data_IF_824437528964
#
_entry.id   IF_824437528964
#
_cell.length_a   1.000
_cell.length_b   1.000
_cell.length_c   1.000
_cell.angle_alpha   90.00
_cell.angle_beta   90.00
_cell.angle_gamma   90.00
#
_symmetry.space_group_name_H-M   'P 1'
#
loop_
_entity.id
_entity.type
_entity.pdbx_description
1 polymer ?
#
# COMPACT_ATOMS: atom_id res chain seq x y z
N UNK A 1 -12.99 -13.84 19.48
CA UNK A 1 -13.75 -13.38 19.36
C UNK A 1 -13.75 -11.57 18.77
N UNK A 2 -12.59 -11.25 17.22
CA UNK A 2 -12.91 -10.09 17.19
C UNK A 2 -14.08 -10.16 15.89
N UNK A 3 -15.78 -9.25 16.20
CA UNK A 3 -16.48 -8.96 16.00
C UNK A 3 -15.97 -7.21 15.78
N UNK A 4 -16.03 -7.39 14.30
CA UNK A 4 -16.41 -5.86 14.06
C UNK A 4 -17.92 -5.28 13.93
N UNK A 5 -18.10 -5.33 14.86
CA UNK A 5 -19.06 -4.29 15.54
C UNK A 5 -19.42 -2.64 14.86
N UNK A 6 -19.79 -3.13 13.64
CA UNK A 6 -20.30 -1.74 12.75
C UNK A 6 -21.44 -1.06 13.55
N UNK A 7 -20.86 -0.07 14.49
CA UNK A 7 -22.03 1.05 15.50
C UNK A 7 -22.53 1.49 14.28
N UNK A 8 -23.63 1.69 13.53
CA UNK A 8 -23.97 2.63 12.77
C UNK A 8 -24.90 3.66 13.13
N UNK A 9 -24.13 4.27 13.16
CA UNK A 9 -23.96 6.15 13.70
C UNK A 9 -24.33 6.65 12.38
N UNK A 10 -25.64 6.92 11.81
CA UNK A 10 -25.96 7.58 11.20
C UNK A 10 -25.61 8.86 11.50
N UNK A 11 -24.23 9.74 10.69
CA UNK A 11 -24.54 10.99 10.53
C UNK A 11 -25.51 11.92 10.28
N UNK A 12 -25.55 13.31 10.81
CA UNK A 12 -26.79 14.26 10.44
C UNK A 12 -26.56 14.49 8.72
N UNK A 13 -27.80 14.23 8.11
CA UNK A 13 -27.57 14.52 6.55
C UNK A 13 -26.93 16.38 6.66
N UNK A 14 -25.47 16.45 5.69
CA UNK A 14 -25.08 17.78 5.49
C UNK A 14 -23.67 17.04 5.71
N UNK A 15 -23.09 16.13 6.76
CA UNK A 15 -21.36 15.92 6.69
C UNK A 15 -21.26 15.10 5.49
N UNK A 16 -19.93 16.11 4.82
CA UNK A 16 -19.60 15.62 3.51
C UNK A 16 -18.87 14.53 4.02
N UNK A 17 -18.85 13.15 3.78
CA UNK A 17 -18.26 12.22 4.12
C UNK A 17 -16.73 12.50 3.93
N UNK A 18 -15.73 12.48 4.76
CA UNK A 18 -14.27 12.56 4.91
C UNK A 18 -13.61 11.76 4.14
N UNK A 19 -13.27 12.04 3.04
CA UNK A 19 -11.82 11.25 2.71
C UNK A 19 -10.52 11.53 3.32
N UNK A 20 -10.41 10.61 4.30
CA UNK A 20 -9.26 10.14 4.89
C UNK A 20 -8.26 9.59 3.61
N UNK A 21 -7.11 9.70 3.61
CA UNK A 21 -6.29 8.99 2.87
C UNK A 21 -5.84 7.96 3.18
N UNK A 22 -6.56 6.49 3.27
CA UNK A 22 -6.86 5.38 3.47
C UNK A 22 -5.44 4.69 2.74
N UNK A 23 -4.17 4.12 3.26
CA UNK A 23 -3.20 3.29 2.95
C UNK A 23 -3.73 2.06 2.69
N UNK A 24 -3.84 1.18 1.71
CA UNK A 24 -4.15 -0.50 1.69
C UNK A 24 -2.46 -0.84 1.76
N UNK A 25 -2.28 -2.05 2.38
CA UNK A 25 -1.26 -2.79 2.34
C UNK A 25 -1.63 -3.95 1.48
N UNK A 26 -0.68 -4.51 0.59
CA UNK A 26 -1.22 -5.69 -0.42
C UNK A 26 0.17 -5.96 -1.05
N UNK A 27 0.79 -6.85 -0.31
CA UNK A 27 2.46 -7.05 -0.69
C UNK A 27 2.33 -7.85 -2.18
N UNK A 28 1.44 -8.58 -2.25
CA UNK A 28 1.10 -9.40 -3.84
C UNK A 28 1.01 -8.19 -5.00
N UNK A 29 0.30 -7.33 -5.10
CA UNK A 29 -0.22 -5.87 -5.65
C UNK A 29 1.04 -5.03 -5.33
N UNK A 30 1.74 -4.86 -4.55
CA UNK A 30 2.60 -3.94 -4.77
C UNK A 30 3.80 -4.68 -5.04
N UNK A 31 4.36 -6.28 -5.11
CA UNK A 31 5.43 -6.97 -5.20
C UNK A 31 5.13 -6.84 -6.73
N UNK A 32 3.96 -7.67 -7.56
CA UNK A 32 3.67 -7.35 -8.58
C UNK A 32 4.10 -6.14 -9.88
N UNK A 33 3.74 -4.76 -9.61
CA UNK A 33 3.82 -3.64 -9.29
C UNK A 33 5.62 -3.29 -9.79
N UNK A 34 6.46 -3.48 -8.69
CA UNK A 34 7.55 -3.69 -9.17
C UNK A 34 8.22 -4.14 -9.31
N UNK A 35 7.98 -5.83 -9.93
CA UNK A 35 8.62 -6.93 -10.93
C UNK A 35 8.12 -6.05 -12.40
N UNK A 36 7.05 -5.94 -12.79
CA UNK A 36 6.84 -5.09 -13.71
C UNK A 36 7.66 -3.84 -14.32
N UNK A 37 7.44 -3.15 -12.90
CA UNK A 37 8.32 -1.66 -13.21
C UNK A 37 10.12 -1.87 -13.10
N UNK A 38 10.56 -2.65 -12.86
CA UNK A 38 11.84 -3.11 -12.27
C UNK A 38 12.76 -2.76 -13.36
N UNK A 39 12.33 -2.88 -14.58
CA UNK A 39 13.35 -2.22 -15.84
C UNK A 39 13.84 -1.03 -15.93
N UNK A 40 12.30 0.04 -15.74
CA UNK A 40 12.31 1.30 -15.61
C UNK A 40 13.34 1.74 -14.49
N UNK A 41 13.10 1.16 -12.93
CA UNK A 41 13.89 1.74 -12.51
C UNK A 41 15.60 1.49 -12.53
N UNK A 42 15.85 0.40 -13.28
CA UNK A 42 17.02 -0.34 -13.45
C UNK A 42 17.68 1.12 -15.09
N UNK A 43 16.90 1.45 -15.59
CA UNK A 43 17.17 2.17 -16.70
C UNK A 43 17.67 3.46 -16.19
N UNK A 44 16.64 4.11 -14.64
CA UNK A 44 16.87 5.67 -14.16
C UNK A 44 17.85 5.62 -12.93
N UNK A 45 18.47 4.51 -12.97
CA UNK A 45 19.98 4.07 -11.96
C UNK A 45 19.38 4.06 -10.41
N UNK A 46 18.17 4.08 -10.33
CA UNK A 46 17.17 3.41 -8.98
C UNK A 46 17.52 2.03 -8.75
N UNK A 47 17.83 1.75 -7.51
CA UNK A 47 17.43 0.77 -7.26
C UNK A 47 15.91 0.36 -6.95
N UNK A 48 15.61 -0.88 -7.79
CA UNK A 48 13.96 -1.38 -7.58
C UNK A 48 13.77 -1.59 -6.27
N UNK A 49 14.48 -2.54 -5.07
CA UNK A 49 14.10 -2.49 -3.79
C UNK A 49 14.07 -1.34 -2.96
N UNK A 50 14.81 -0.26 -3.50
CA UNK A 50 14.28 1.11 -2.43
C UNK A 50 12.85 1.93 -2.88
N UNK A 51 12.77 1.35 -4.10
CA UNK A 51 11.04 2.47 -4.47
C UNK A 51 10.11 1.54 -3.86
N UNK A 52 9.52 2.33 -2.84
CA UNK A 52 8.07 2.04 -2.22
C UNK A 52 6.89 1.94 -3.10
N UNK A 53 6.53 1.42 -3.44
CA UNK A 53 4.98 1.30 -4.14
C UNK A 53 3.38 1.64 -3.22
N UNK A 54 3.02 2.29 -2.65
CA UNK A 54 2.35 2.75 -1.91
C UNK A 54 0.47 2.65 -2.52
N UNK A 55 -0.22 1.95 -2.50
CA UNK A 55 -1.54 2.17 -2.59
C UNK A 55 -2.46 2.89 -1.64
N UNK A 56 -3.07 3.85 -2.52
CA UNK A 56 -3.94 4.55 -1.71
C UNK A 56 -5.41 4.15 -2.08
N UNK A 57 -6.35 3.88 -1.22
CA UNK A 57 -7.38 3.73 -1.15
C UNK A 57 -8.58 5.37 -1.90
N UNK A 58 -8.47 5.25 -2.41
CA UNK A 58 -9.23 6.58 -3.20
C UNK A 58 -9.74 6.34 -5.18
N UNK A 59 -10.85 6.68 -4.96
CA UNK A 59 -11.34 6.28 -6.35
C UNK A 59 -11.13 7.24 -7.43
N UNK A 60 -10.19 7.86 -7.41
CA UNK A 60 -9.98 8.92 -8.25
C UNK A 60 -9.29 8.85 -8.80
N UNK A 61 -9.09 8.81 -10.59
CA UNK A 61 -7.35 8.48 -10.91
C UNK A 61 -6.07 9.46 -10.75
N UNK A 62 -5.37 8.76 -9.91
CA UNK A 62 -4.20 9.95 -10.03
C UNK A 62 -2.92 8.52 -9.43
N UNK A 63 -1.58 9.26 -9.59
CA UNK A 63 -0.36 8.59 -9.22
C UNK A 63 0.61 9.65 -8.52
N UNK A 64 1.24 9.82 -7.91
CA UNK A 64 2.08 10.91 -7.29
C UNK A 64 3.73 10.23 -6.51
N UNK A 65 4.73 11.22 -6.57
CA UNK A 65 5.56 10.94 -5.93
C UNK A 65 5.77 11.85 -4.62
N UNK A 66 6.43 11.31 -3.31
CA UNK A 66 6.56 12.07 -2.24
C UNK A 66 7.92 11.71 -1.82
N UNK A 67 7.97 12.23 -0.71
CA UNK A 67 9.42 11.44 0.56
C UNK A 67 10.00 10.67 -0.36
N UNK A 68 10.99 11.26 -1.03
CA UNK A 68 11.99 10.17 -1.69
C UNK A 68 11.28 9.32 -2.86
N UNK A 69 11.97 8.14 -2.69
CA UNK A 69 11.18 6.86 -3.62
C UNK A 69 10.45 6.17 -3.02
N UNK A 70 9.20 7.32 -2.92
CA UNK A 70 7.95 6.64 -3.04
C UNK A 70 6.78 6.78 -3.86
N UNK A 71 6.25 6.02 -4.43
CA UNK A 71 5.30 6.45 -5.66
C UNK A 71 3.94 5.74 -5.10
N UNK A 72 3.07 6.74 -4.87
CA UNK A 72 1.96 6.29 -4.58
C UNK A 72 0.74 6.32 -5.47
N UNK A 73 0.15 5.08 -5.91
CA UNK A 73 -0.89 4.79 -6.73
C UNK A 73 -2.25 4.61 -6.33
N UNK A 74 -3.45 5.64 -6.68
CA UNK A 74 -4.86 5.48 -6.29
C UNK A 74 -5.05 4.23 -6.81
N UNK A 75 -6.58 3.76 -5.84
CA UNK A 75 -7.08 2.48 -6.57
C UNK A 75 -7.70 3.04 -8.06
N UNK A 76 -8.25 4.13 -7.46
CA UNK A 76 -8.98 4.71 -8.86
C UNK A 76 -8.19 4.58 -10.20
N UNK A 77 -6.98 4.59 -10.13
CA UNK A 77 -6.17 5.10 -11.20
C UNK A 77 -5.55 3.15 -11.73
N UNK A 78 -5.97 2.26 -10.64
CA UNK A 78 -5.67 0.74 -11.25
C UNK A 78 -6.89 0.49 -11.50
N UNK A 79 -7.99 0.49 -11.29
CA UNK A 79 -9.19 0.15 -11.87
C UNK A 79 -9.44 0.87 -13.15
N UNK A 80 -8.85 2.16 -13.59
CA UNK A 80 -8.90 2.75 -14.84
C UNK A 80 -8.23 3.02 -15.83
N UNK A 81 -7.20 2.07 -15.86
CA UNK A 81 -5.93 1.74 -16.65
C UNK A 81 -6.72 0.34 -17.22
N UNK A 82 -6.12 0.41 -18.92
CA UNK A 82 -7.18 -1.07 -19.54
C UNK A 82 -6.04 -2.12 -19.53
N UNK A 83 -4.54 -1.49 -19.42
CA UNK A 83 -3.71 -3.01 -19.73
C UNK A 83 -2.30 -2.25 -18.18
N UNK A 84 -1.39 -3.30 -18.66
CA UNK A 84 -0.08 -3.32 -17.50
C UNK A 84 0.84 -2.02 -18.35
N UNK A 85 0.58 -2.00 -19.95
CA UNK A 85 1.71 -0.96 -20.89
C UNK A 85 1.03 0.32 -20.09
N UNK A 86 0.02 0.87 -20.13
CA UNK A 86 -0.71 2.17 -19.70
C UNK A 86 -0.16 2.15 -18.08
N UNK A 87 -0.13 1.38 -16.74
CA UNK A 87 0.33 1.12 -15.77
C UNK A 87 1.95 1.91 -15.82
N UNK A 88 2.22 0.95 -16.67
CA UNK A 88 4.34 0.88 -16.74
C UNK A 88 4.36 2.30 -17.41
N UNK A 89 3.33 2.53 -18.36
CA UNK A 89 4.03 4.10 -18.83
C UNK A 89 3.40 5.40 -17.68
N UNK A 90 2.80 5.12 -16.66
CA UNK A 90 2.79 6.22 -15.88
C UNK A 90 3.02 6.10 -14.66
N UNK A 91 4.02 4.90 -14.21
CA UNK A 91 5.29 4.56 -13.55
C UNK A 91 6.44 5.14 -13.95
N UNK A 92 6.65 5.19 -15.10
CA UNK A 92 8.00 5.26 -15.91
C UNK A 92 7.81 7.04 -16.00
N UNK A 93 6.21 7.81 -16.25
CA UNK A 93 6.50 9.29 -15.66
C UNK A 93 7.23 9.78 -14.40
N UNK A 94 5.86 9.08 -13.02
CA UNK A 94 6.49 9.44 -12.20
C UNK A 94 7.95 8.95 -11.68
N UNK A 95 8.69 8.06 -12.30
CA UNK A 95 9.79 7.65 -12.20
C UNK A 95 11.14 9.09 -12.51
N UNK A 96 10.43 9.43 -13.55
CA UNK A 96 10.73 10.74 -14.24
C UNK A 96 10.92 11.75 -12.83
N UNK A 97 9.76 12.11 -12.52
CA UNK A 97 9.61 13.31 -11.24
C UNK A 97 10.49 12.73 -10.06
N UNK A 98 10.88 11.35 -9.86
CA UNK A 98 12.11 10.98 -8.88
C UNK A 98 13.55 11.67 -8.88
N UNK A 99 13.88 10.92 -10.27
CA UNK A 99 15.06 11.02 -11.32
C UNK A 99 15.09 12.24 -11.28
N UNK A 100 14.33 13.56 -11.46
CA UNK A 100 14.18 14.64 -11.86
C UNK A 100 14.91 15.36 -10.76
N UNK A 101 15.03 14.88 -9.66
CA UNK A 101 14.71 15.65 -8.27
C UNK A 101 13.75 16.90 -7.80
N UNK A 102 12.92 16.91 -8.96
CA UNK A 102 11.84 18.22 -8.90
C UNK A 102 10.91 17.76 -7.47
N UNK A 103 11.02 16.71 -6.86
CA UNK A 103 10.71 16.47 -5.62
C UNK A 103 11.03 17.32 -4.57
N UNK A 104 12.36 17.58 -4.84
CA UNK A 104 13.21 18.61 -3.82
C UNK A 104 12.64 20.32 -3.48
N UNK A 105 11.31 20.35 -2.75
CA UNK A 105 10.60 21.61 -2.83
C UNK A 105 11.02 21.82 -1.04
N UNK A 106 11.86 21.00 -0.68
CA UNK A 106 12.20 21.26 0.83
C UNK A 106 14.12 20.54 1.42
N UNK A 107 13.66 21.09 2.39
CA UNK A 107 15.17 20.31 3.45
C UNK A 107 14.05 18.56 3.43
N UNK A 108 15.54 17.53 4.16
CA UNK A 108 15.01 16.25 4.34
C UNK A 108 13.58 15.96 5.42
N UNK A 109 14.16 16.91 6.64
CA UNK A 109 13.58 16.89 7.96
C UNK A 109 11.40 17.11 7.14
N UNK A 110 11.74 18.16 6.11
CA UNK A 110 10.17 19.01 5.55
C UNK A 110 9.64 17.42 4.99
N UNK A 111 10.04 16.92 4.22
CA UNK A 111 9.80 15.92 3.46
C UNK A 111 9.61 14.93 4.51
N UNK A 112 10.50 14.65 5.29
CA UNK A 112 9.84 13.46 6.07
C UNK A 112 8.53 14.15 7.11
N UNK A 113 8.51 15.16 6.97
CA UNK A 113 7.38 15.30 8.25
C UNK A 113 6.52 15.86 7.31
N UNK A 114 6.24 16.03 6.71
CA UNK A 114 5.03 15.80 4.98
C UNK A 114 4.90 14.32 5.01
N UNK A 115 5.98 13.44 4.26
CA UNK A 115 5.28 12.13 4.88
C UNK A 115 5.07 11.05 6.13
N UNK A 116 5.29 11.94 7.19
CA UNK A 116 4.37 11.86 8.43
C UNK A 116 3.30 12.05 8.50
N UNK A 117 3.05 13.52 7.83
CA UNK A 117 2.03 13.86 7.73
C UNK A 117 0.84 12.85 6.68
N UNK A 118 1.23 12.60 5.33
CA UNK A 118 0.36 11.85 5.07
C UNK A 118 0.35 10.60 5.73
N UNK A 119 0.97 9.67 6.16
CA UNK A 119 0.89 8.69 6.96
C UNK A 119 0.14 9.00 8.50
N UNK A 120 0.67 9.85 8.97
CA UNK A 120 -0.23 10.63 10.06
C UNK A 120 -1.92 10.58 10.09
N UNK A 121 -2.17 11.16 8.24
CA UNK A 121 -3.48 11.28 8.31
C UNK A 121 -4.29 10.19 8.28
N UNK A 122 -3.86 9.55 7.56
CA UNK A 122 -4.61 7.35 7.78
C UNK A 122 -4.66 7.21 8.63
N UNK A 123 -3.83 7.21 9.84
CA UNK A 123 -4.29 6.75 11.12
C UNK A 123 -4.86 8.02 12.31
N UNK A 124 -5.15 9.50 11.60
CA UNK A 124 -5.37 10.55 12.71
C UNK A 124 -6.80 10.76 13.20
N UNK A 125 -7.51 9.98 13.67
CA UNK A 125 -8.22 10.69 14.50
C UNK A 125 -8.23 9.91 15.56
N UNK A 126 -7.71 9.73 16.65
CA UNK A 126 -8.46 10.12 17.86
C UNK A 126 -8.00 11.42 19.27
N UNK A 127 -6.67 12.52 19.08
CA UNK A 127 -6.43 13.97 19.61
C UNK A 127 -6.91 14.59 19.10
N UNK A 128 -8.46 14.76 18.81
CA UNK A 128 -8.85 15.96 18.58
C UNK A 128 -10.52 16.28 19.36
N UNK A 129 -10.85 16.25 20.21
CA UNK A 129 -11.87 16.65 20.74
C UNK A 129 -11.39 17.06 22.08
N UNK A 130 -10.50 18.39 22.03
CA UNK A 130 -10.05 19.39 23.51
C UNK A 130 -10.60 20.69 23.36
N UNK A 131 -11.14 21.21 22.06
CA UNK A 131 -11.50 22.45 21.88
C UNK A 131 -13.28 22.62 21.96
N UNK A 132 -13.93 22.65 22.63
CA UNK A 132 -15.15 22.98 23.04
C UNK A 132 -15.62 24.49 22.05
N UNK A 133 -15.30 24.61 20.88
CA UNK A 133 -15.87 25.49 19.91
C UNK A 133 -15.11 25.36 18.76
N UNK A 134 -15.63 24.06 18.26
CA UNK A 134 -14.85 23.46 16.67
C UNK A 134 -16.20 24.18 15.89
N UNK A 135 -16.11 25.09 14.94
CA UNK A 135 -16.89 25.19 14.17
C UNK A 135 -16.67 25.88 12.32
N UNK A 136 -15.67 26.97 12.96
CA UNK A 136 -14.93 27.32 11.81
C UNK A 136 -13.19 27.84 11.65
N UNK A 137 -12.42 27.62 12.98
CA UNK A 137 -11.59 27.68 12.72
C UNK A 137 -10.21 26.23 12.67
N UNK A 138 -11.06 25.23 12.96
CA UNK A 138 -10.10 24.07 12.76
C UNK A 138 -10.85 23.60 11.55
N UNK A 139 -12.07 23.80 10.85
CA UNK A 139 -12.70 23.52 9.49
C UNK A 139 -11.39 24.39 8.48
N UNK A 140 -10.94 25.64 8.63
CA UNK A 140 -10.12 26.48 8.45
C UNK A 140 -8.70 26.00 7.97
N UNK A 141 -7.99 25.87 9.18
CA UNK A 141 -6.69 25.16 9.78
C UNK A 141 -6.82 23.94 8.65
N UNK A 142 -8.07 23.21 8.58
CA UNK A 142 -8.06 21.74 8.31
C UNK A 142 -7.83 21.78 6.38
N UNK A 143 -8.91 22.86 5.97
CA UNK A 143 -8.76 23.42 4.57
C UNK A 143 -7.43 23.67 3.92
N UNK A 144 -6.73 25.17 5.07
CA UNK A 144 -5.57 25.02 4.54
C UNK A 144 -4.36 24.01 3.82
N UNK A 145 -4.68 22.90 5.21
CA UNK A 145 -3.63 22.12 5.13
C UNK A 145 -3.85 21.35 4.04
N UNK A 146 -5.37 21.07 3.33
CA UNK A 146 -5.42 20.00 2.15
C UNK A 146 -5.14 20.87 1.22
N UNK A 147 -5.45 21.99 0.59
CA UNK A 147 -4.70 22.97 -0.37
C UNK A 147 -3.40 23.32 -0.29
N UNK A 148 -2.44 22.95 0.95
CA UNK A 148 -1.17 23.24 0.97
C UNK A 148 -0.62 22.01 0.30
N UNK A 149 -1.22 20.66 0.26
CA UNK A 149 -1.12 19.70 0.25
C UNK A 149 -0.99 19.12 -1.33
N UNK A 150 -2.17 19.77 -1.79
CA UNK A 150 -2.85 19.86 -3.14
C UNK A 150 -1.18 20.52 -3.96
N UNK A 151 -1.24 21.45 -3.37
CA UNK A 151 -0.17 22.85 -4.27
C UNK A 151 1.09 22.16 -3.97
N UNK A 152 1.68 21.22 -3.28
CA UNK A 152 2.73 20.67 -2.94
C UNK A 152 2.89 19.92 -3.71
N UNK A 153 2.17 18.85 -4.03
CA UNK A 153 1.87 18.19 -5.26
C UNK A 153 1.99 17.78 -6.39
N UNK A 154 1.55 19.69 -6.87
CA UNK A 154 1.25 19.91 -8.26
C UNK A 154 2.92 20.33 -8.87
N UNK A 155 2.81 19.95 -10.25
CA UNK A 155 3.72 20.10 -10.91
C UNK A 155 3.68 21.34 -11.68
N UNK A 156 4.82 21.70 -12.48
CA UNK A 156 4.86 22.84 -13.73
C UNK A 156 4.81 21.96 -15.01
N UNK A 157 4.14 22.87 -15.82
CA UNK A 157 4.35 22.25 -17.37
C UNK A 157 5.57 21.91 -17.41
N UNK A 158 6.93 22.87 -17.03
CA UNK A 158 8.31 22.39 -17.32
C UNK A 158 9.01 21.22 -16.85
N UNK A 159 8.07 20.91 -15.79
CA UNK A 159 8.07 19.60 -14.54
C UNK A 159 7.91 18.60 -15.52
N UNK A 160 6.34 18.59 -15.65
CA UNK A 160 5.64 17.62 -16.62
C UNK A 160 6.73 17.10 -18.38
N UNK A 161 7.20 18.29 -18.73
CA UNK A 161 7.89 17.88 -19.93
C UNK A 161 9.36 17.27 -19.43
N UNK A 162 9.83 17.50 -18.23
CA UNK A 162 11.15 16.94 -18.26
C UNK A 162 10.68 15.50 -17.78
N UNK A 163 10.00 15.37 -16.58
CA UNK A 163 8.89 13.82 -16.44
C UNK A 163 8.88 12.65 -17.74
N UNK A 164 8.18 13.27 -18.78
CA UNK A 164 8.15 12.87 -19.95
C UNK A 164 9.13 12.42 -20.60
N UNK A 165 9.66 13.52 -20.60
CA UNK A 165 11.12 13.24 -21.36
C UNK A 165 11.96 12.21 -20.85
N UNK A 166 12.30 12.27 -19.40
CA UNK A 166 13.27 11.18 -18.73
C UNK A 166 12.05 9.99 -18.55
N UNK A 167 11.33 9.42 -17.96
CA UNK A 167 10.44 8.81 -18.64
C UNK A 167 10.44 7.81 -19.79
N UNK A 168 10.31 8.12 -21.06
CA UNK A 168 10.77 8.05 -22.08
C UNK A 168 11.95 7.40 -22.78
N UNK A 169 12.34 8.51 -21.99
CA UNK A 169 13.97 7.60 -22.05
C UNK A 169 14.43 6.29 -21.58
N UNK A 170 13.76 6.09 -20.08
CA UNK A 170 13.99 5.28 -19.59
C UNK A 170 13.42 4.10 -20.08
N UNK A 171 11.94 4.30 -20.64
CA UNK A 171 11.16 3.09 -21.67
C UNK A 171 12.15 2.49 -22.77
N UNK A 172 12.68 3.54 -23.45
CA UNK A 172 13.79 3.18 -24.59
C UNK A 172 14.86 2.40 -24.73
N UNK A 173 15.53 2.97 -23.36
CA UNK A 173 16.46 1.72 -22.31
C UNK A 173 16.20 0.85 -21.86
N UNK A 174 14.90 0.48 -21.68
CA UNK A 174 14.18 -0.90 -21.07
C UNK A 174 13.64 -1.56 -22.48
N UNK A 175 13.98 -1.27 -23.29
CA UNK A 175 13.02 -1.83 -24.65
C UNK A 175 11.35 -1.95 -24.39
N UNK A 176 11.25 -1.08 -23.81
CA UNK A 176 9.32 -1.22 -22.96
C UNK A 176 8.78 -0.41 -24.32
N UNK A 177 7.44 -0.30 -24.95
CA UNK A 177 7.06 0.95 -25.64
C UNK A 177 6.19 1.94 -24.87
N UNK A 178 6.22 2.87 -25.03
CA UNK A 178 5.42 4.05 -24.87
C UNK A 178 4.27 4.18 -25.35
N UNK A 179 3.63 3.41 -25.76
CA UNK A 179 2.20 3.41 -26.47
C UNK A 179 1.30 3.08 -25.16
N UNK A 180 1.67 2.75 -24.36
CA UNK A 180 0.30 2.72 -22.96
C UNK A 180 0.43 4.60 -22.27
N UNK A 181 1.81 4.99 -22.37
CA UNK A 181 1.90 6.53 -22.11
C UNK A 181 0.32 6.94 -22.88
N UNK A 182 0.86 6.88 -23.81
CA UNK A 182 0.02 7.51 -25.31
C UNK A 182 -1.58 7.37 -24.90
N UNK A 183 -1.79 6.10 -24.50
CA UNK A 183 -3.49 5.62 -24.70
C UNK A 183 -4.19 6.02 -23.17
N UNK A 184 -3.05 6.38 -22.43
CA UNK A 184 -3.95 6.93 -21.29
C UNK A 184 -3.57 8.60 -21.29
N UNK A 185 -2.57 9.11 -21.77
CA UNK A 185 -2.60 10.82 -21.78
C UNK A 185 -4.42 10.82 -22.94
N UNK A 186 -4.08 10.15 -24.04
CA UNK A 186 -5.19 10.56 -24.69
C UNK A 186 -6.36 9.99 -24.13
N UNK A 187 -6.77 9.07 -23.19
CA UNK A 187 -8.05 9.02 -22.26
C UNK A 187 -8.41 9.96 -21.13
N UNK A 188 -7.10 10.35 -20.70
CA UNK A 188 -7.09 11.78 -19.71
C UNK A 188 -7.67 12.93 -20.79
N UNK A 189 -7.26 13.06 -22.01
CA UNK A 189 -7.51 14.36 -22.61
C UNK A 189 -8.68 14.54 -23.33
N UNK A 190 -9.46 13.08 -23.82
CA UNK A 190 -11.07 12.97 -24.37
C UNK A 190 -11.63 12.77 -23.26
N UNK A 191 -11.79 13.42 -21.76
CA UNK A 191 -12.51 13.39 -20.73
C UNK A 191 -13.50 15.25 -20.98
N UNK A 192 -13.71 15.02 -22.18
CA UNK A 192 -14.94 16.29 -22.10
C UNK A 192 -15.92 15.62 -22.39
N UNK A 193 -16.56 14.44 -21.62
CA UNK A 193 -17.63 13.71 -21.10
C UNK A 193 -17.78 14.28 -19.44
N UNK A 194 -19.25 14.58 -19.36
CA UNK A 194 -19.99 15.71 -17.98
C UNK A 194 -19.66 14.67 -16.97
N UNK A 195 -19.69 13.36 -17.23
CA UNK A 195 -19.66 11.87 -15.98
C UNK A 195 -18.52 11.63 -15.34
N UNK A 196 -17.24 11.97 -16.50
CA UNK A 196 -16.12 11.84 -16.06
C UNK A 196 -15.23 12.93 -15.33
N UNK A 197 -15.86 13.76 -15.39
CA UNK A 197 -14.74 15.02 -14.83
C UNK A 197 -14.22 15.11 -13.34
N UNK A 198 -15.34 14.28 -12.58
CA UNK A 198 -15.25 14.50 -11.48
C UNK A 198 -13.79 13.59 -10.98
N UNK A 199 -13.55 11.89 -11.46
CA UNK A 199 -12.68 10.75 -11.38
C UNK A 199 -11.02 10.80 -12.02
N UNK A 200 -11.42 11.89 -13.13
CA UNK A 200 -10.00 11.80 -14.35
C UNK A 200 -9.38 13.09 -13.88
N UNK A 201 -10.04 14.15 -13.08
CA UNK A 201 -9.39 15.62 -12.38
C UNK A 201 -7.95 15.68 -11.52
N UNK A 202 -8.24 14.04 -10.96
CA UNK A 202 -7.28 14.23 -9.97
C UNK A 202 -6.39 13.85 -10.64
N UNK A 203 -5.82 13.38 -11.90
CA UNK A 203 -3.95 13.32 -12.21
C UNK A 203 -4.00 14.62 -12.83
N UNK A 204 -5.29 15.03 -13.80
CA UNK A 204 -4.85 16.48 -14.43
C UNK A 204 -4.65 18.03 -13.17
N UNK A 205 -5.36 17.73 -12.27
CA UNK A 205 -4.39 18.39 -11.66
C UNK A 205 -3.46 18.69 -10.92
N UNK A 206 -3.18 17.53 -10.42
CA UNK A 206 -1.26 16.97 -9.94
C UNK A 206 -0.18 17.60 -11.36
N UNK A 207 -0.83 17.16 -12.44
CA UNK A 207 0.12 17.03 -13.62
C UNK A 207 -0.78 17.60 -15.21
N UNK A 208 -0.36 18.74 -15.05
CA UNK A 208 -1.46 19.60 -16.00
C UNK A 208 -0.75 19.00 -17.57
N UNK A 209 -2.12 18.46 -18.29
CA UNK A 209 -1.93 17.82 -19.62
C UNK A 209 -2.18 18.88 -20.68
N UNK A 210 -1.36 18.75 -21.80
CA UNK A 210 -1.86 20.00 -22.79
C UNK A 210 -1.59 18.93 -24.13
N UNK A 211 -2.42 19.33 -25.55
CA UNK A 211 -1.85 18.50 -26.34
C UNK A 211 -0.61 18.71 -27.01
N UNK A 212 0.32 19.49 -26.79
CA UNK A 212 1.84 19.06 -26.82
C UNK A 212 2.41 18.14 -26.02
N UNK A 213 2.22 17.46 -25.04
CA UNK A 213 2.54 16.56 -23.83
C UNK A 213 2.57 15.00 -24.82
N UNK A 214 1.25 15.06 -25.61
CA UNK A 214 0.22 13.98 -26.10
C UNK A 214 1.07 13.78 -27.70
N UNK A 215 1.33 15.09 -28.20
CA UNK A 215 1.99 15.04 -29.19
C UNK A 215 3.53 14.68 -29.40
N UNK A 216 3.80 14.69 -28.79
CA UNK A 216 5.53 14.52 -27.90
C UNK A 216 5.72 13.17 -27.44
N UNK A 217 4.78 12.67 -26.70
CA UNK A 217 4.81 11.29 -26.54
C UNK A 217 5.09 10.23 -27.61
N UNK A 218 3.61 10.89 -28.17
CA UNK A 218 3.13 10.09 -29.76
C UNK A 218 4.60 9.92 -30.86
N UNK A 219 4.78 11.14 -30.98
CA UNK A 219 5.89 11.41 -32.02
C UNK A 219 6.97 10.27 -31.69
N UNK A 220 7.36 10.28 -30.17
CA UNK A 220 8.30 9.38 -29.80
C UNK A 220 7.77 8.20 -29.90
N UNK A 221 7.13 7.39 -29.68
CA UNK A 221 6.86 6.14 -30.14
C UNK A 221 6.72 5.56 -31.58
N UNK A 222 6.75 6.56 -32.50
CA UNK A 222 6.67 6.30 -34.15
C UNK A 222 8.19 6.01 -34.22
N UNK A 223 9.17 7.12 -33.53
CA UNK A 223 10.91 6.29 -33.78
C UNK A 223 11.59 5.84 -32.63
N UNK A 224 10.91 5.53 -31.55
CA UNK A 224 11.41 4.06 -30.67
C UNK A 224 11.71 3.19 -31.43
N UNK A 225 12.43 2.18 -30.84
CA UNK A 225 12.97 1.09 -31.21
C UNK A 225 11.69 0.00 -30.79
N UNK A 226 11.25 0.37 -29.43
CA UNK A 226 10.00 -0.60 -29.43
C UNK A 226 8.77 -0.30 -30.19
N UNK A 227 8.55 0.92 -30.67
CA UNK A 227 7.50 1.00 -31.76
C UNK A 227 6.23 0.98 -30.55
N UNK A 228 5.21 0.17 -31.18
CA UNK A 228 3.79 -0.41 -30.69
C UNK A 228 4.36 -1.31 -29.81
N UNK A 229 5.01 -2.40 -29.61
CA UNK A 229 5.38 -3.50 -28.97
C UNK A 229 4.24 -3.46 -27.95
N UNK A 230 3.07 -4.37 -27.55
CA UNK A 230 2.15 -4.83 -26.40
C UNK A 230 3.69 -5.32 -25.61
N UNK A 231 3.26 -4.92 -24.07
CA UNK A 231 3.67 -5.90 -23.26
C UNK A 231 3.74 -7.06 -22.91
N UNK A 232 4.31 -8.06 -22.02
CA UNK A 232 4.16 -9.44 -22.32
C UNK A 232 3.06 -9.74 -21.66
N UNK A 233 2.29 -10.75 -22.05
CA UNK A 233 0.96 -10.92 -21.81
C UNK A 233 0.76 -11.67 -20.68
N UNK A 234 1.80 -11.47 -19.85
CA UNK A 234 1.61 -12.31 -18.06
C UNK A 234 1.65 -11.20 -17.61
N UNK A 235 2.17 -9.94 -18.26
CA UNK A 235 2.08 -8.56 -17.55
C UNK A 235 0.72 -8.07 -17.20
N UNK A 236 -0.18 -8.13 -18.77
CA UNK A 236 -1.44 -8.06 -18.53
C UNK A 236 -2.20 -8.74 -17.75
N UNK A 237 -2.12 -9.80 -17.64
CA UNK A 237 -2.97 -11.02 -16.48
C UNK A 237 -2.56 -11.04 -15.45
N UNK A 238 -1.02 -10.79 -14.55
CA UNK A 238 -0.98 -9.93 -13.54
C UNK A 238 -1.67 -8.87 -13.45
N UNK A 239 -1.60 -8.01 -13.71
CA UNK A 239 -2.25 -6.53 -13.96
C UNK A 239 -3.63 -6.86 -13.82
N UNK A 240 -4.14 -7.67 -14.66
CA UNK A 240 -5.75 -7.71 -14.07
C UNK A 240 -6.54 -8.59 -13.07
N UNK A 241 -5.29 -9.60 -12.72
CA UNK A 241 -5.52 -10.20 -11.01
C UNK A 241 -5.27 -8.95 -10.34
N UNK A 242 -4.17 -7.95 -10.31
CA UNK A 242 -4.77 -6.75 -9.54
C UNK A 242 -5.47 -6.31 -9.27
N UNK A 243 -6.55 -5.84 -10.58
CA UNK A 243 -7.53 -5.26 -10.31
C UNK A 243 -8.84 -6.04 -10.03
N UNK A 244 -8.70 -7.54 -10.36
CA UNK A 244 -9.88 -8.62 -9.89
C UNK A 244 -9.98 -8.65 -8.18
N UNK A 245 -8.74 -8.40 -7.78
CA UNK A 245 -8.40 -8.25 -6.13
C UNK A 245 -9.09 -6.84 -5.94
N UNK A 246 -8.47 -5.72 -6.11
CA UNK A 246 -9.05 -4.51 -5.89
C UNK A 246 -10.46 -4.36 -5.93
N UNK A 247 -11.19 -4.84 -7.20
CA UNK A 247 -12.45 -4.54 -7.18
C UNK A 247 -13.36 -6.13 -6.54
N UNK A 248 -11.96 -6.94 -6.12
CA UNK A 248 -13.16 -7.81 -4.91
C UNK A 248 -13.44 -7.14 -3.86
N UNK A 249 -12.13 -6.45 -3.15
CA UNK A 249 -12.22 -5.41 -1.94
C UNK A 249 -12.99 -4.59 -2.08
N UNK A 250 -13.19 -3.70 -3.32
CA UNK A 250 -14.05 -2.62 -3.09
C UNK A 250 -15.87 -3.01 -3.33
N UNK A 251 -15.91 -3.57 -3.76
CA UNK A 251 -17.27 -4.15 -4.27
C UNK A 251 -17.14 -5.99 -4.27
N UNK A 252 -17.59 -6.98 -3.55
CA UNK A 252 -17.60 -8.22 -3.80
C UNK A 252 -18.46 -8.73 -4.60
N UNK A 253 -19.96 -7.80 -4.52
CA UNK A 253 -21.20 -8.18 -5.14
C UNK A 253 -20.86 -8.20 -6.54
N UNK A 254 -20.17 -6.80 -6.73
CA UNK A 254 -20.04 -6.26 -8.22
C UNK A 254 -18.98 -7.20 -8.97
N UNK A 255 -17.71 -7.78 -8.22
CA UNK A 255 -16.58 -8.54 -8.61
C UNK A 255 -17.36 -10.12 -9.04
N UNK A 256 -18.55 -10.69 -7.91
CA UNK A 256 -19.45 -11.87 -8.39
C UNK A 256 -19.97 -11.31 -9.98
N UNK A 257 -20.59 -10.45 -9.84
CA UNK A 257 -21.35 -10.19 -11.32
C UNK A 257 -20.25 -9.97 -12.84
N UNK A 258 -19.25 -9.33 -12.22
CA UNK A 258 -17.96 -8.92 -13.54
C UNK A 258 -17.57 -10.51 -13.73
N UNK A 259 -17.28 -11.39 -12.78
CA UNK A 259 -16.36 -12.47 -12.88
C UNK A 259 -16.74 -14.03 -12.78
N UNK A 260 -17.69 -14.28 -13.79
CA UNK A 260 -18.79 -14.85 -14.00
C UNK A 260 -18.78 -16.26 -13.52
N UNK A 261 -19.35 -17.32 -13.35
CA UNK A 261 -19.01 -18.87 -12.37
C UNK A 261 -18.78 -19.55 -13.46
N UNK A 262 -19.59 -19.62 -14.78
CA UNK A 262 -18.66 -20.45 -15.67
C UNK A 262 -17.55 -19.62 -16.90
N UNK A 263 -16.63 -18.63 -16.42
CA UNK A 263 -15.37 -18.57 -16.46
C UNK A 263 -14.18 -19.05 -16.11
N UNK A 264 -13.64 -19.96 -16.83
CA UNK A 264 -12.94 -21.00 -15.60
C UNK A 264 -11.50 -20.39 -16.04
N UNK A 265 -11.14 -19.07 -16.03
CA UNK A 265 -10.06 -18.06 -16.88
C UNK A 265 -9.18 -18.04 -15.13
N UNK A 266 -8.03 -17.92 -14.93
CA UNK A 266 -7.23 -18.00 -14.07
C UNK A 266 -7.58 -16.17 -13.17
N UNK A 267 -7.80 -15.36 -14.00
CA UNK A 267 -8.48 -13.72 -13.02
C UNK A 267 -9.50 -14.33 -12.75
N UNK A 268 -10.50 -14.36 -13.50
CA UNK A 268 -12.14 -15.22 -12.77
C UNK A 268 -11.94 -15.43 -11.29
N UNK A 269 -11.38 -16.84 -11.22
CA UNK A 269 -11.28 -17.65 -10.54
C UNK A 269 -10.92 -16.92 -9.29
N UNK A 270 -9.72 -16.05 -9.51
CA UNK A 270 -8.94 -15.34 -8.90
C UNK A 270 -9.76 -13.86 -8.31
N UNK A 271 -10.66 -13.54 -8.86
CA UNK A 271 -11.48 -12.72 -8.47
C UNK A 271 -12.68 -12.97 -7.79
N UNK A 272 -13.17 -14.37 -8.11
CA UNK A 272 -14.33 -14.54 -7.16
C UNK A 272 -14.08 -15.19 -5.92
N UNK A 273 -12.57 -15.43 -6.07
CA UNK A 273 -12.30 -16.46 -4.37
C UNK A 273 -11.61 -15.27 -3.36
N UNK A 274 -11.16 -14.14 -3.85
CA UNK A 274 -11.39 -12.75 -3.09
C UNK A 274 -12.71 -12.12 -2.81
N UNK A 275 -13.62 -12.23 -3.73
CA UNK A 275 -15.11 -11.86 -3.45
C UNK A 275 -15.61 -13.04 -2.23
N UNK A 276 -15.38 -14.04 -2.46
CA UNK A 276 -15.87 -14.60 -1.84
C UNK A 276 -15.18 -15.15 -0.07
N UNK A 277 -14.14 -14.47 -0.30
CA UNK A 277 -13.26 -14.46 0.97
C UNK A 277 -13.70 -13.10 1.74
N UNK A 278 -14.06 -12.04 1.11
CA UNK A 278 -14.60 -10.90 2.04
C UNK A 278 -15.88 -10.89 2.22
N UNK A 279 -16.80 -11.88 1.96
CA UNK A 279 -17.97 -12.22 2.40
C UNK A 279 -18.01 -13.25 3.57
N UNK A 280 -16.67 -13.76 3.44
CA UNK A 280 -16.83 -14.86 4.76
C UNK A 280 -17.32 -16.28 4.18
N UNK A 281 -17.15 -16.23 2.51
CA UNK A 281 -17.83 -17.31 2.17
C UNK A 281 -16.58 -18.56 2.05
N UNK A 282 -16.00 -18.95 3.16
CA UNK A 282 -15.08 -19.72 2.88
C UNK A 282 -15.45 -21.03 2.28
N UNK A 283 -16.63 -21.75 2.24
CA UNK A 283 -16.83 -23.11 1.11
C UNK A 283 -16.97 -22.81 0.04
N UNK A 284 -17.13 -21.77 -0.63
CA UNK A 284 -16.88 -21.26 -2.06
C UNK A 284 -15.60 -20.87 -2.40
N UNK A 285 -14.79 -19.95 -1.71
CA UNK A 285 -13.50 -19.62 -2.00
C UNK A 285 -12.32 -20.99 -2.06
N UNK A 286 -13.19 -21.30 -0.74
CA UNK A 286 -11.83 -22.61 -0.39
C UNK A 286 -11.56 -23.63 -2.18
N UNK A 287 -12.20 -23.93 -2.01
CA UNK A 287 -12.11 -24.48 -3.72
C UNK A 287 -11.27 -24.28 -4.98
N UNK A 288 -11.87 -22.98 -5.22
CA UNK A 288 -11.40 -21.82 -5.74
C UNK A 288 -9.50 -21.06 -5.65
N UNK A 289 -9.30 -21.20 -4.41
CA UNK A 289 -8.19 -21.23 -4.22
C UNK A 289 -7.02 -22.38 -4.34
N UNK A 290 -7.94 -23.37 -3.81
CA UNK A 290 -6.92 -24.92 -3.94
C UNK A 290 -6.62 -25.17 -5.36
N UNK A 291 -7.75 -25.04 -6.43
CA UNK A 291 -7.79 -24.70 -7.91
C UNK A 291 -6.42 -23.82 -8.54
N UNK A 292 -6.51 -22.65 -7.82
CA UNK A 292 -5.56 -21.69 -8.14
C UNK A 292 -3.93 -22.12 -7.80
N UNK A 293 -4.11 -22.92 -6.61
CA UNK A 293 -2.82 -23.43 -5.94
C UNK A 293 -1.92 -24.62 -7.00
N UNK A 294 -2.92 -25.30 -7.21
CA UNK A 294 -2.81 -26.25 -8.37
C UNK A 294 -2.21 -26.10 -9.23
N UNK A 295 -2.29 -24.32 -10.52
CA UNK A 295 -1.92 -23.85 -11.40
C UNK A 295 -0.57 -23.62 -11.35
N UNK A 296 -0.18 -23.08 -10.22
CA UNK A 296 0.49 -21.90 -9.80
C UNK A 296 0.70 -22.37 -8.38
N UNK A 297 1.45 -23.82 -8.25
CA UNK A 297 2.45 -24.26 -6.54
C UNK A 297 2.94 -23.29 -6.34
N UNK A 298 3.73 -22.37 -7.07
CA UNK A 298 5.16 -21.65 -6.63
C UNK A 298 4.49 -20.45 -6.19
N UNK A 299 3.34 -20.25 -6.50
CA UNK A 299 2.81 -18.63 -6.23
C UNK A 299 2.27 -18.72 -4.43
N UNK A 300 3.54 -17.22 -3.24
CA UNK A 300 3.39 -17.38 -2.29
C UNK A 300 2.37 -17.03 -1.63
N UNK A 301 1.86 -15.78 -2.47
CA UNK A 301 0.47 -15.58 -2.06
C UNK A 301 -1.19 -16.07 -2.47
N UNK A 302 -0.76 -17.15 -3.38
CA UNK A 302 -1.79 -17.93 -3.22
C UNK A 302 -1.87 -18.77 -2.05
N UNK A 303 -0.79 -19.17 -1.38
CA UNK A 303 -1.01 -19.90 -0.34
C UNK A 303 -1.23 -18.96 1.22
N UNK A 304 -0.52 -17.31 0.82
CA UNK A 304 -1.31 -16.44 1.81
C UNK A 304 -2.51 -16.44 1.93
N UNK A 305 -3.50 -16.36 0.56
CA UNK A 305 -4.57 -15.90 0.60
C UNK A 305 -5.50 -17.28 1.41
N UNK A 306 -4.88 -18.63 0.74
CA UNK A 306 -5.73 -19.94 1.29
C UNK A 306 -5.31 -19.39 3.22
N UNK A 307 -4.13 -19.11 3.61
CA UNK A 307 -3.81 -19.07 5.01
C UNK A 307 -4.87 -17.93 5.64
N UNK A 308 -5.37 -16.56 5.16
CA UNK A 308 -6.28 -15.35 5.43
C UNK A 308 -7.48 -16.14 5.52
N UNK A 309 -8.14 -16.66 4.76
CA UNK A 309 -9.27 -17.31 4.59
C UNK A 309 -10.09 -18.03 5.91
N UNK A 310 -8.53 -19.15 6.10
CA UNK A 310 -8.55 -19.74 7.36
C UNK A 310 -8.76 -19.18 8.67
N UNK A 311 -7.49 -18.15 8.73
CA UNK A 311 -7.67 -17.27 10.00
C UNK A 311 -8.82 -16.35 9.91
N UNK A 312 -9.63 -15.46 9.12
CA UNK A 312 -10.65 -14.84 9.17
C UNK A 312 -11.86 -15.49 9.75
N UNK A 313 -11.81 -16.78 9.25
CA UNK A 313 -13.30 -17.81 9.84
C UNK A 313 -12.79 -18.79 11.27
N UNK A 314 -11.62 -17.99 11.66
CA UNK A 314 -11.50 -18.85 13.43
C UNK A 314 -10.75 -20.04 13.05
N UNK A 315 -10.30 -20.82 11.95
CA UNK A 315 -9.36 -21.69 11.81
C UNK A 315 -7.70 -21.53 11.80
N UNK A 316 -7.30 -20.89 13.07
CA UNK A 316 -6.15 -20.31 13.30
C UNK A 316 -5.00 -21.43 12.84
N UNK A 317 -5.42 -22.53 13.94
CA UNK A 317 -4.29 -23.84 13.61
C UNK A 317 -4.32 -24.22 11.97
N UNK A 318 -5.69 -24.03 11.09
CA UNK A 318 -5.36 -24.47 10.24
C UNK A 318 -4.65 -23.83 9.08
N UNK A 319 -4.83 -22.69 9.66
CA UNK A 319 -4.32 -21.41 8.27
C UNK A 319 -2.47 -21.25 8.75
N UNK A 320 -2.08 -22.11 9.64
CA UNK A 320 -0.52 -21.71 9.97
C UNK A 320 0.22 -22.69 8.81
N UNK A 321 -0.18 -23.78 8.25
CA UNK A 321 0.00 -24.27 7.27
C UNK A 321 0.43 -23.27 5.85
N UNK A 322 -0.38 -23.49 5.30
CA UNK A 322 -0.64 -22.77 4.33
C UNK A 322 0.61 -21.22 4.39
N UNK A 323 0.75 -20.71 5.36
CA UNK A 323 0.98 -18.97 5.97
C UNK A 323 3.13 -19.86 5.81
N UNK A 324 3.60 -20.95 6.81
CA UNK A 324 4.71 -21.49 6.53
C UNK A 324 5.16 -21.78 4.71
N UNK A 325 4.31 -22.06 4.36
CA UNK A 325 4.19 -22.60 2.64
C UNK A 325 5.10 -21.27 1.93
N UNK A 326 3.81 -20.25 2.43
CA UNK A 326 4.48 -19.44 1.77
C UNK A 326 5.83 -18.94 2.03
N UNK A 327 6.03 -18.81 3.19
CA UNK A 327 7.57 -18.40 3.76
C UNK A 327 8.49 -18.85 3.07
N UNK A 328 8.37 -20.42 3.23
CA UNK A 328 9.37 -21.15 1.90
C UNK A 328 9.50 -20.99 0.60
N UNK A 329 8.05 -20.16 0.58
CA UNK A 329 8.36 -19.45 -1.64
C UNK A 329 8.91 -18.19 -1.22
N UNK A 330 8.27 -17.52 -0.26
CA UNK A 330 8.88 -16.02 -0.28
C UNK A 330 9.37 -15.63 1.16
N UNK A 331 10.91 -15.99 1.58
CA UNK A 331 11.61 -15.74 2.66
C UNK A 331 11.49 -14.53 2.96
N UNK A 332 11.13 -13.70 2.56
CA UNK A 332 11.36 -12.06 2.75
C UNK A 332 10.06 -11.14 2.74
N UNK A 333 8.88 -11.80 2.79
CA UNK A 333 7.43 -11.46 2.74
C UNK A 333 7.07 -11.49 4.22
N UNK A 334 7.54 -9.97 5.00
CA UNK A 334 6.94 -9.38 5.97
C UNK A 334 5.14 -9.14 6.25
N UNK A 335 4.45 -9.18 5.82
CA UNK A 335 3.39 -9.56 5.89
C UNK A 335 2.83 -10.69 6.19
N UNK A 336 3.57 -11.39 5.32
CA UNK A 336 3.05 -13.25 5.35
C UNK A 336 3.47 -13.70 6.90
N UNK A 337 4.87 -13.27 7.34
CA UNK A 337 5.42 -13.68 8.31
C UNK A 337 4.43 -12.75 9.86
N UNK A 338 3.71 -11.88 9.40
CA UNK A 338 2.96 -11.01 10.99
C UNK A 338 1.63 -11.81 10.46
N UNK A 339 1.08 -12.34 9.69
CA UNK A 339 -0.09 -12.84 9.63
C UNK A 339 -0.28 -14.72 10.20
N UNK A 340 1.45 -15.47 9.65
CA UNK A 340 1.95 -16.71 10.56
C UNK A 340 1.55 -16.07 12.20
N UNK A 341 2.74 -15.26 12.42
CA UNK A 341 2.11 -15.17 14.00
C UNK A 341 1.20 -14.94 14.40
N UNK A 342 0.35 -13.70 14.02
CA UNK A 342 -1.22 -13.57 14.45
C UNK A 342 -1.44 -15.29 14.42
N UNK A 343 -1.67 -15.97 13.39
CA UNK A 343 -2.41 -17.36 13.25
C UNK A 343 -1.79 -18.49 14.76
N UNK A 344 -0.86 -18.35 15.08
CA UNK A 344 -0.06 -18.85 15.78
C UNK A 344 -0.43 -18.17 17.17
N UNK A 345 -0.47 -17.17 17.10
CA UNK A 345 -1.25 -16.42 18.86
C UNK A 345 -2.95 -16.28 18.99
N UNK A 346 -3.20 -16.73 17.84
CA UNK A 346 -4.88 -17.11 17.94
C UNK A 346 -5.39 -18.54 18.55
N UNK A 347 -4.36 -19.33 18.50
CA UNK A 347 -4.20 -20.61 19.14
C UNK A 347 -4.05 -20.83 20.55
N UNK A 348 -3.85 -19.35 21.29
CA UNK A 348 -3.62 -19.09 22.52
C UNK A 348 -2.29 -20.32 23.32
N UNK A 349 -1.63 -20.72 22.87
CA UNK A 349 -0.53 -21.91 22.64
C UNK A 349 0.63 -21.23 23.07
N UNK A 350 1.12 -20.94 24.37
CA UNK A 350 2.26 -20.85 24.72
C UNK A 350 3.55 -21.18 23.99
N UNK A 351 3.86 -22.28 23.85
CA UNK A 351 4.70 -23.09 22.86
C UNK A 351 4.95 -22.55 21.43
N UNK A 352 4.07 -21.83 21.09
CA UNK A 352 4.37 -21.13 19.49
C UNK A 352 4.82 -20.26 19.72
N UNK A 353 4.79 -19.10 21.22
CA UNK A 353 5.17 -17.94 21.19
C UNK A 353 6.74 -17.79 20.39
N UNK A 354 7.48 -18.78 20.82
CA UNK A 354 9.08 -18.58 20.09
C UNK A 354 9.19 -18.82 18.68
N UNK A 355 8.24 -19.75 18.27
CA UNK A 355 7.98 -19.48 16.72
C UNK A 355 7.24 -17.85 15.95
N UNK A 356 6.48 -17.73 16.64
CA UNK A 356 6.03 -15.94 16.62
C UNK A 356 6.77 -15.05 16.67
N UNK A 357 7.56 -15.00 17.59
CA UNK A 357 8.54 -14.48 18.17
C UNK A 357 10.17 -14.12 16.62
N UNK A 358 10.16 -14.96 16.29
CA UNK A 358 10.86 -15.50 15.23
C UNK A 358 10.64 -14.90 13.57
N UNK A 359 9.20 -15.35 13.79
CA UNK A 359 8.87 -14.75 12.55
C UNK A 359 8.39 -12.77 12.60
N UNK A 360 7.73 -12.48 13.35
CA UNK A 360 7.89 -10.82 13.65
C UNK A 360 9.28 -10.16 13.71
N UNK A 361 10.25 -10.81 14.61
CA UNK A 361 11.81 -10.28 14.35
C UNK A 361 12.09 -10.12 12.81
N UNK A 362 11.71 -11.15 12.23
CA UNK A 362 12.59 -11.00 10.86
C UNK A 362 11.22 -10.14 10.16
N UNK A 363 10.10 -9.95 9.98
CA UNK A 363 9.18 -8.89 9.60
C UNK A 363 9.33 -7.99 9.97
N UNK A 364 9.99 -7.30 11.14
CA UNK A 364 10.08 -5.88 11.62
C UNK A 364 11.11 -5.22 10.80
N UNK A 365 12.24 -5.87 10.45
CA UNK A 365 12.99 -5.25 9.37
C UNK A 365 11.78 -4.41 8.27
N UNK A 366 11.10 -4.80 7.25
CA UNK A 366 10.47 -4.40 6.54
C UNK A 366 9.10 -3.83 6.64
N UNK A 367 8.66 -3.76 8.14
CA UNK A 367 6.76 -3.56 9.03
C UNK A 367 7.30 -2.93 10.46
N UNK A 368 8.43 -2.74 10.67
CA UNK A 368 8.88 -1.38 11.74
C UNK A 368 7.70 -0.70 11.99
N UNK A 369 7.03 -0.08 11.22
CA UNK A 369 5.92 0.87 11.15
C UNK A 369 4.83 0.44 11.61
N UNK A 370 4.53 -0.91 11.79
CA UNK A 370 3.40 -1.93 11.78
C UNK A 370 3.29 -2.37 13.11
N UNK A 371 1.83 -1.02 13.91
CA UNK A 371 1.71 -1.17 15.11
C UNK A 371 1.31 -2.78 15.69
N UNK A 372 0.26 -3.39 14.61
CA UNK A 372 -0.20 -4.36 14.93
C UNK A 372 1.04 -5.71 15.02
N UNK A 373 1.97 -5.63 14.61
CA UNK A 373 3.63 -6.17 14.44
C UNK A 373 3.78 -6.36 15.78
N UNK A 374 3.98 -5.38 16.31
CA UNK A 374 4.73 -4.91 17.80
C UNK A 374 3.80 -5.45 18.44
N UNK A 375 2.21 -5.19 18.48
CA UNK A 375 1.15 -5.73 19.41
C UNK A 375 0.85 -7.05 19.50
N UNK A 376 1.63 -7.86 18.18
CA UNK A 376 2.10 -9.33 18.26
C UNK A 376 2.92 -9.75 19.14
N UNK A 377 4.13 -9.38 19.23
CA UNK A 377 5.28 -9.26 19.47
C UNK A 377 5.05 -8.99 21.29
N UNK A 378 4.20 -7.99 21.68
CA UNK A 378 4.04 -8.03 23.13
C UNK A 378 2.78 -9.25 23.48
N UNK A 379 1.96 -9.35 23.28
CA UNK A 379 1.50 -10.77 23.48
C UNK A 379 2.11 -11.80 23.51
N UNK A 380 3.03 -11.91 22.59
CA UNK A 380 3.73 -13.36 22.54
C UNK A 380 5.02 -13.02 23.62
N UNK A 381 5.62 -12.37 24.33
CA UNK A 381 6.01 -11.98 25.43
C UNK A 381 5.49 -12.17 26.56
N UNK A 382 4.17 -11.40 26.30
CA UNK A 382 3.38 -11.97 27.31
C UNK A 382 2.93 -13.66 28.00
N UNK A 383 3.24 -13.80 26.76
CA UNK A 383 2.92 -15.61 26.97
C UNK A 383 4.06 -16.16 27.60
N UNK A 384 5.03 -15.76 27.68
CA UNK A 384 6.90 -16.03 27.98
C UNK A 384 6.72 -15.55 29.47
N UNK A 385 5.66 -14.49 30.05
CA UNK A 385 5.85 -13.71 31.40
C UNK A 385 7.28 -12.74 31.22
N UNK A 386 7.71 -12.37 29.86
CA UNK A 386 8.72 -11.63 29.78
C UNK A 386 7.98 -10.14 30.03
N UNK A 387 8.16 -9.72 31.62
CA UNK A 387 7.57 -7.97 31.42
C UNK A 387 8.50 -6.95 30.79
N UNK A 388 9.44 -7.01 30.64
CA UNK A 388 10.27 -5.66 29.75
C UNK A 388 10.53 -6.14 28.61
N UNK A 389 10.17 -7.20 27.80
CA UNK A 389 9.84 -7.47 26.74
C UNK A 389 8.71 -7.02 25.88
N UNK A 390 7.54 -7.34 27.13
CA UNK A 390 6.31 -6.49 26.91
C UNK A 390 6.25 -5.01 26.88
N UNK A 391 7.13 -4.14 28.07
CA UNK A 391 6.95 -3.05 28.07
C UNK A 391 7.71 -2.64 26.51
N UNK A 392 9.06 -2.68 26.50
CA UNK A 392 9.14 -3.05 25.28
C UNK A 392 8.99 -2.65 24.00
N UNK A 393 7.53 -3.71 23.53
CA UNK A 393 7.30 -4.13 22.18
C UNK A 393 5.84 -3.21 22.38
N UNK A 394 5.53 -2.89 23.67
CA UNK A 394 4.17 -1.51 23.90
C UNK A 394 4.44 -0.38 23.34
N UNK A 395 5.83 0.02 23.59
CA UNK A 395 6.63 1.22 23.47
C UNK A 395 6.68 1.45 22.35
N UNK A 396 6.92 0.55 21.46
CA UNK A 396 7.62 0.58 19.55
C UNK A 396 5.97 0.60 19.26
N UNK A 397 5.01 -0.22 19.70
CA UNK A 397 3.03 -0.43 18.82
C UNK A 397 2.92 1.44 19.32
N UNK A 398 3.20 1.86 20.36
CA UNK A 398 2.92 2.99 20.86
C UNK A 398 3.38 4.17 20.13
N UNK A 399 4.79 4.32 20.01
CA UNK A 399 5.63 5.02 18.93
C UNK A 399 4.85 4.76 17.39
N UNK A 400 4.76 3.52 16.87
CA UNK A 400 4.01 3.51 15.34
C UNK A 400 2.68 3.95 14.70
N UNK A 401 2.40 4.43 16.31
CA UNK A 401 0.69 4.72 16.45
C UNK A 401 0.93 6.71 16.56
N UNK A 402 1.54 6.91 16.86
CA UNK A 402 2.38 8.15 16.75
C UNK A 402 1.84 8.67 18.25
N UNK A 403 1.62 8.15 19.69
CA UNK A 403 1.19 8.03 20.73
C UNK A 403 2.62 8.35 21.56
N UNK A 404 2.99 9.26 21.17
CA UNK A 404 4.79 9.45 22.04
C UNK A 404 4.73 9.62 23.58
N UNK A 405 3.34 9.90 24.44
CA UNK A 405 3.05 9.75 25.54
C UNK A 405 3.40 8.72 26.08
N UNK A 406 2.53 7.74 25.58
CA UNK A 406 2.65 5.91 25.57
C UNK A 406 3.64 5.70 25.48
N UNK A 407 4.59 5.99 24.33
CA UNK A 407 5.57 5.18 23.58
C UNK A 407 7.00 5.17 24.64
N UNK A 408 7.21 6.69 25.01
CA UNK A 408 7.92 7.38 26.05
C UNK A 408 7.65 6.63 27.98
N UNK A 409 6.30 6.80 27.95
CA UNK A 409 6.17 5.72 29.45
C UNK A 409 6.29 4.38 29.41
N UNK A 410 5.74 3.42 28.37
CA UNK A 410 6.69 1.84 28.45
C UNK A 410 7.90 1.83 27.70
N UNK A 411 8.67 3.08 27.03
CA UNK A 411 9.91 2.79 26.97
C UNK A 411 11.11 2.74 28.60
N UNK A 412 10.82 3.79 29.16
CA UNK A 412 11.01 4.02 30.76
C UNK A 412 10.35 2.88 31.06
N UNK A 413 9.57 2.22 31.42
CA UNK A 413 9.07 0.92 32.04
C UNK A 413 10.01 -0.43 31.36
N UNK A 414 10.75 -0.19 30.07
CA UNK A 414 10.90 -1.21 29.48
C UNK A 414 12.82 -1.01 30.17
N UNK A 415 13.38 0.07 30.07
CA UNK A 415 14.48 0.37 30.60
C UNK A 415 14.60 -0.27 31.87
N UNK A 416 13.79 0.26 32.98
CA UNK A 416 13.74 -0.64 34.03
C UNK A 416 13.90 -1.95 34.44
N UNK A 417 13.57 -2.71 33.43
CA UNK A 417 13.08 -4.53 33.54
C UNK A 417 14.26 -5.39 33.02
N UNK A 418 14.78 -4.45 31.78
CA UNK A 418 15.55 -5.33 30.96
C UNK A 418 17.28 -4.80 31.31
N UNK A 419 17.95 -5.41 31.22
CA UNK A 419 19.34 -5.83 31.56
C UNK A 419 20.04 -4.49 30.64
N UNK A 420 20.42 -4.11 31.12
CA UNK A 420 21.38 -2.62 30.79
C UNK A 420 22.05 -2.69 29.50
N UNK A 421 22.21 -2.49 28.33
CA UNK A 421 23.10 -2.90 27.14
C UNK A 421 22.31 -4.10 26.21
N UNK A 422 21.20 -4.69 26.99
CA UNK A 422 20.54 -5.50 25.97
C UNK A 422 20.10 -4.77 24.72
N UNK A 423 19.67 -5.59 23.58
CA UNK A 423 18.88 -4.25 22.17
C UNK A 423 17.80 -3.94 22.63
N UNK A 424 17.00 -4.40 23.43
CA UNK A 424 15.70 -4.22 24.08
C UNK A 424 15.81 -2.89 24.74
N UNK A 425 16.91 -2.73 26.00
CA UNK A 425 17.06 -1.80 26.91
C UNK A 425 17.58 -0.80 25.76
N UNK A 426 18.70 -0.54 24.69
CA UNK A 426 18.98 0.20 24.10
C UNK A 426 17.99 1.04 23.27
N UNK A 427 17.23 0.17 22.41
CA UNK A 427 16.28 0.30 21.88
C UNK A 427 15.27 1.60 22.32
N UNK A 428 14.84 1.14 23.61
CA UNK A 428 13.70 1.82 24.64
C UNK A 428 14.66 2.87 24.86
N UNK A 429 15.47 3.63 25.02
CA UNK A 429 16.55 4.67 25.15
C UNK A 429 16.01 5.40 23.83
N UNK A 430 15.96 5.25 22.43
CA UNK A 430 15.77 5.87 21.49
C UNK A 430 14.56 6.02 21.25
N UNK A 431 13.69 5.30 21.33
CA UNK A 431 12.20 5.95 21.46
C UNK A 431 11.50 6.79 22.91
N UNK A 432 12.52 6.92 23.93
CA UNK A 432 12.01 7.54 24.55
C UNK A 432 12.86 8.96 24.52
N UNK A 433 13.84 9.49 23.55
CA UNK A 433 14.70 10.04 23.17
C UNK A 433 13.78 10.87 21.95
N UNK A 434 13.17 10.01 21.16
CA UNK A 434 12.26 10.53 20.15
C UNK A 434 10.94 11.20 20.37
N UNK A 435 10.29 10.40 20.95
CA UNK A 435 9.24 10.77 21.80
C UNK A 435 9.41 12.02 22.87
N UNK A 436 10.59 12.51 23.39
CA UNK A 436 11.20 13.48 24.24
C UNK A 436 11.17 14.44 23.16
N UNK A 437 11.34 15.02 22.66
CA UNK A 437 11.63 16.14 21.63
C UNK A 437 10.48 17.38 22.34
N UNK A 438 11.05 18.45 22.74
CA UNK A 438 10.15 19.54 22.88
C UNK A 438 10.15 20.83 21.12
#
# INVERSE_FOLDING_TARGET
MVAVMVLSWSPPAGAQRRQEMQFLSDAETEHIIRDMARPIFQAAGIDPDAVNIVLVNDNTMNAFVAGGQNIFLHTGLLLGLEDAGQLIGVIAHETGHIAGGHLVRGSEAMENAFLSSLIGMGIGIVGGIAAGNAGAGAAGVMLGQHLAERNFLSFSRSQESSADQAGLSYMEQSGISAEGLVTFLEKLGAADDPLLVDRDAGYRRTHPLTRERIETVRNFVERSRAGRKPVPAQWNEEFHRIQAKLYAYLDPNGALRRYKANDPSFVARYGRAYAYFRRGEVRQALPLVDGLIAQEPKNAFLYEMKGDLMLQNGRAVDAAAPYRKAIELEPDAGSIRVSLAHSLMEQNDSRLADEALRNLQVASKTQAQSAFLWRLMAQAWSMKGNAGMVAYATAEEAFARGDKPMARFQAERAEKLLPAGSPGWLRAQDIRGQAGGK
#
